data_IF_069099828133
#
_entry.id   IF_069099828133
#
_cell.length_a   1.000
_cell.length_b   1.000
_cell.length_c   1.000
_cell.angle_alpha   90.00
_cell.angle_beta   90.00
_cell.angle_gamma   90.00
#
_symmetry.space_group_name_H-M   'P 1'
#
loop_
_entity.id
_entity.type
_entity.pdbx_description
1 polymer ?
#
# COMPACT_ATOMS: atom_id res chain seq x y z
N UNK A 1 27.37 68.51 -33.51
CA UNK A 1 28.13 69.08 -32.76
C UNK A 1 27.92 69.13 -31.44
N UNK A 2 28.89 68.74 -30.70
CA UNK A 2 29.03 69.29 -28.93
C UNK A 2 28.45 68.22 -28.37
N UNK A 3 29.34 66.89 -27.86
CA UNK A 3 30.00 67.01 -26.92
C UNK A 3 29.52 67.83 -25.31
N UNK A 4 29.15 66.99 -24.25
CA UNK A 4 30.13 67.14 -22.96
C UNK A 4 29.71 66.24 -22.36
N UNK A 5 30.54 65.30 -21.17
CA UNK A 5 31.08 64.57 -20.28
C UNK A 5 31.46 64.77 -19.19
N UNK A 6 30.73 63.71 -18.45
CA UNK A 6 31.67 63.04 -17.41
C UNK A 6 31.16 63.76 -15.84
N UNK A 7 31.30 63.38 -14.80
CA UNK A 7 30.86 62.08 -13.59
C UNK A 7 31.07 62.83 -12.02
N UNK A 8 30.44 62.00 -11.57
CA UNK A 8 30.66 62.04 -10.01
C UNK A 8 29.58 61.23 -9.43
N UNK A 9 30.27 59.68 -8.38
CA UNK A 9 30.87 59.90 -7.36
C UNK A 9 29.86 58.95 -6.63
N UNK A 10 30.63 57.97 -6.06
CA UNK A 10 30.64 56.75 -4.97
C UNK A 10 29.98 57.25 -3.83
N UNK A 11 28.94 57.05 -2.96
CA UNK A 11 28.84 56.95 -1.78
C UNK A 11 27.80 55.95 -1.01
N UNK A 12 29.19 55.17 -0.09
CA UNK A 12 28.75 53.78 0.58
C UNK A 12 28.01 54.52 1.47
N UNK A 13 26.85 53.65 2.13
CA UNK A 13 26.51 54.10 3.19
C UNK A 13 25.87 52.92 3.96
N UNK A 14 26.71 52.24 4.71
CA UNK A 14 26.60 51.39 5.92
C UNK A 14 25.61 51.51 6.96
N UNK A 15 24.91 51.12 7.06
CA UNK A 15 23.73 51.45 7.44
C UNK A 15 23.30 50.05 8.76
N UNK A 16 24.45 49.59 9.73
CA UNK A 16 24.02 49.01 10.33
C UNK A 16 22.34 49.20 11.58
N UNK A 17 21.31 48.66 11.43
CA UNK A 17 20.48 48.23 12.16
C UNK A 17 20.44 46.91 12.90
N UNK A 18 20.22 46.97 14.26
CA UNK A 18 19.89 46.01 15.32
C UNK A 18 18.61 45.32 15.15
N UNK A 19 19.06 44.25 15.52
CA UNK A 19 18.21 42.86 16.28
C UNK A 19 17.13 43.46 17.01
N UNK A 20 15.36 43.41 16.40
CA UNK A 20 14.62 42.76 17.59
C UNK A 20 13.95 41.56 17.24
N UNK A 21 14.32 40.63 18.15
CA UNK A 21 13.54 39.38 18.36
C UNK A 21 11.58 40.00 18.05
N UNK A 22 11.24 39.16 17.61
CA UNK A 22 9.99 38.68 17.35
C UNK A 22 9.55 37.24 17.52
N UNK A 23 9.51 36.43 18.47
CA UNK A 23 9.18 35.30 18.64
C UNK A 23 7.55 35.06 18.18
N UNK A 24 7.52 34.23 16.64
CA UNK A 24 6.19 33.70 16.51
C UNK A 24 6.38 31.94 16.37
N UNK A 25 5.73 31.24 17.08
CA UNK A 25 5.74 29.79 16.99
C UNK A 25 6.17 29.24 15.67
N UNK A 26 7.34 29.02 15.44
CA UNK A 26 7.66 28.05 14.32
C UNK A 26 7.65 26.66 14.62
N UNK A 27 6.21 26.65 13.10
CA UNK A 27 6.03 25.13 12.49
C UNK A 27 7.63 24.77 12.33
N UNK A 28 8.14 24.09 13.11
CA UNK A 28 9.30 23.38 13.02
C UNK A 28 8.99 21.50 12.91
N UNK A 29 7.78 21.57 11.40
CA UNK A 29 8.02 20.33 11.22
C UNK A 29 8.95 19.08 10.65
N UNK A 30 10.18 19.45 11.37
CA UNK A 30 11.44 19.41 10.84
C UNK A 30 11.25 17.38 11.21
N UNK A 31 10.69 16.30 11.28
CA UNK A 31 10.92 15.50 11.53
C UNK A 31 12.23 14.73 11.00
N UNK A 32 12.96 14.61 11.95
CA UNK A 32 14.05 13.86 11.41
C UNK A 32 13.98 12.90 10.63
N UNK A 33 14.50 12.68 9.38
CA UNK A 33 14.63 11.55 8.23
C UNK A 33 15.04 10.91 9.28
N UNK A 34 14.69 9.78 9.77
CA UNK A 34 15.11 8.87 10.83
C UNK A 34 16.75 8.08 9.62
N UNK A 35 18.01 7.42 10.31
CA UNK A 35 18.89 7.40 9.84
C UNK A 35 18.47 5.72 9.84
N UNK A 36 17.96 5.37 8.70
CA UNK A 36 17.34 4.13 8.42
C UNK A 36 18.52 3.78 7.68
N UNK A 37 19.01 2.42 7.86
CA UNK A 37 19.85 1.86 7.32
C UNK A 37 19.98 1.62 6.23
N UNK A 38 20.97 1.17 4.65
CA UNK A 38 21.01 1.06 3.25
C UNK A 38 20.17 -0.64 3.60
N UNK A 39 18.92 -0.37 2.87
CA UNK A 39 18.34 -1.77 2.80
C UNK A 39 19.18 -2.83 1.56
N UNK A 40 19.23 -3.74 2.33
CA UNK A 40 19.33 -5.04 1.60
C UNK A 40 18.29 -5.32 0.81
N UNK A 41 18.80 -5.91 -1.10
CA UNK A 41 17.68 -6.38 -1.99
C UNK A 41 18.49 -7.76 -2.22
N UNK A 42 17.64 -8.73 -2.53
CA UNK A 42 18.26 -10.02 -2.77
C UNK A 42 18.10 -10.23 -4.44
N UNK A 43 19.32 -10.32 -5.01
CA UNK A 43 19.27 -10.90 -5.79
C UNK A 43 18.11 -11.03 -6.82
N UNK A 44 17.76 -10.85 -8.22
CA UNK A 44 16.64 -10.77 -8.98
C UNK A 44 16.95 -12.05 -9.59
N UNK A 45 16.35 -12.85 -9.76
CA UNK A 45 16.38 -14.50 -10.61
C UNK A 45 17.56 -15.25 -9.84
N UNK A 46 17.77 -15.34 -8.38
CA UNK A 46 18.07 -16.15 -7.16
C UNK A 46 17.01 -16.36 -5.99
N UNK A 47 17.31 -17.31 -5.49
CA UNK A 47 16.82 -17.77 -4.60
C UNK A 47 17.46 -17.53 -3.46
N UNK A 48 18.96 -16.69 -3.28
CA UNK A 48 19.78 -16.30 -2.50
C UNK A 48 19.02 -14.91 -1.77
N UNK A 49 19.21 -14.98 -0.36
CA UNK A 49 18.16 -13.86 0.95
C UNK A 49 19.69 -14.05 1.92
N UNK A 50 20.14 -12.57 2.00
CA UNK A 50 20.77 -12.47 3.15
C UNK A 50 19.72 -12.58 4.19
N UNK A 51 20.37 -13.21 5.58
CA UNK A 51 19.54 -13.33 6.67
C UNK A 51 20.65 -12.49 7.77
N UNK A 52 20.09 -12.03 9.14
CA UNK A 52 20.82 -11.69 10.61
C UNK A 52 19.61 -12.34 11.34
N UNK A 53 20.31 -12.30 12.32
CA UNK A 53 19.57 -13.57 13.74
C UNK A 53 19.05 -12.24 14.51
N UNK A 54 18.21 -12.94 15.15
CA UNK A 54 17.27 -12.03 16.17
C UNK A 54 18.02 -11.47 17.02
N UNK A 55 18.84 -12.31 17.78
CA UNK A 55 19.92 -12.23 18.54
C UNK A 55 21.12 -10.85 18.19
N UNK A 56 21.46 -10.91 17.18
CA UNK A 56 22.43 -9.66 16.23
C UNK A 56 21.59 -8.04 16.85
N UNK A 57 20.31 -8.69 16.43
CA UNK A 57 19.51 -7.02 16.48
C UNK A 57 18.77 -6.69 18.22
N UNK A 58 19.31 -7.58 18.91
CA UNK A 58 19.33 -7.29 20.51
C UNK A 58 17.51 -7.75 20.70
N UNK A 59 17.06 -8.81 19.76
CA UNK A 59 15.58 -9.11 20.17
C UNK A 59 15.02 -10.20 21.01
N UNK A 60 14.37 -10.30 21.85
CA UNK A 60 13.98 -11.52 23.14
C UNK A 60 14.02 -12.33 22.14
N UNK A 61 14.36 -13.24 22.13
CA UNK A 61 14.60 -14.52 21.42
C UNK A 61 13.93 -15.36 22.40
N UNK A 62 13.79 -15.06 23.90
CA UNK A 62 12.72 -15.74 24.59
C UNK A 62 11.64 -15.98 24.41
N UNK A 63 10.61 -14.98 23.81
CA UNK A 63 9.39 -15.09 22.83
C UNK A 63 9.34 -15.73 21.93
N UNK A 64 10.01 -16.19 20.94
CA UNK A 64 10.42 -16.16 19.84
C UNK A 64 9.37 -17.91 20.09
N UNK A 65 9.12 -18.70 20.82
CA UNK A 65 8.60 -19.82 21.04
C UNK A 65 7.20 -19.29 20.67
N UNK A 66 6.58 -18.31 21.42
CA UNK A 66 5.29 -17.85 21.96
C UNK A 66 4.78 -17.05 20.63
N UNK A 67 5.40 -16.53 19.80
CA UNK A 67 5.05 -16.12 18.58
C UNK A 67 4.81 -17.54 17.46
N UNK A 68 5.98 -18.10 17.34
CA UNK A 68 6.05 -19.66 16.51
C UNK A 68 4.71 -20.42 16.69
N UNK A 69 4.45 -20.95 18.14
CA UNK A 69 3.04 -21.75 18.91
C UNK A 69 1.51 -21.15 18.41
N UNK A 70 1.77 -19.14 17.93
CA UNK A 70 0.67 -18.46 17.71
C UNK A 70 0.45 -18.75 16.58
N UNK A 71 1.57 -18.61 15.37
CA UNK A 71 1.38 -18.68 14.14
C UNK A 71 0.67 -20.49 13.76
N UNK A 72 1.19 -21.15 14.73
CA UNK A 72 0.90 -22.95 14.11
C UNK A 72 -0.36 -22.83 14.39
N UNK A 73 -0.98 -22.56 15.55
CA UNK A 73 -2.51 -22.34 16.37
C UNK A 73 -3.04 -21.80 15.11
N UNK A 74 -2.86 -20.73 14.22
CA UNK A 74 -3.73 -19.92 13.89
C UNK A 74 -3.69 -19.94 12.30
N UNK A 75 -2.73 -21.15 11.56
CA UNK A 75 -3.15 -22.01 10.53
C UNK A 75 -2.35 -21.59 9.45
N UNK A 76 -1.01 -20.62 10.12
CA UNK A 76 -0.03 -19.86 9.28
C UNK A 76 0.30 -20.96 8.18
N UNK A 77 0.74 -20.92 6.94
CA UNK A 77 1.31 -21.79 6.21
C UNK A 77 2.61 -20.89 5.94
N UNK A 78 2.72 -20.21 5.72
CA UNK A 78 4.30 -19.17 5.58
C UNK A 78 4.28 -18.02 6.43
N UNK A 79 5.28 -17.45 6.71
CA UNK A 79 5.77 -16.72 7.77
C UNK A 79 7.17 -16.26 7.54
N UNK A 80 7.64 -14.43 7.30
CA UNK A 80 8.49 -13.90 6.97
C UNK A 80 8.56 -13.14 7.54
N UNK A 81 9.45 -12.32 8.70
CA UNK A 81 9.96 -11.11 9.36
C UNK A 81 11.56 -10.93 8.49
N UNK A 82 11.38 -9.38 7.62
CA UNK A 82 12.81 -8.48 7.48
C UNK A 82 13.04 -7.85 8.55
N UNK A 83 14.41 -7.21 8.32
CA UNK A 83 14.74 -5.95 9.20
C UNK A 83 15.91 -5.52 8.02
N UNK A 84 15.72 -4.80 7.73
CA UNK A 84 16.72 -3.66 6.79
C UNK A 84 17.14 -4.74 5.66
N UNK A 85 15.77 -5.11 5.33
CA UNK A 85 15.86 -5.88 3.69
C UNK A 85 16.49 -7.57 3.92
N UNK A 86 16.70 -8.13 5.37
CA UNK A 86 17.44 -9.34 5.58
C UNK A 86 16.36 -10.03 6.23
N UNK A 87 16.17 -11.19 5.94
CA UNK A 87 15.98 -12.30 6.36
C UNK A 87 15.89 -12.41 8.24
N UNK A 88 15.29 -12.17 8.83
CA UNK A 88 15.10 -12.41 10.40
C UNK A 88 14.53 -13.52 10.61
N UNK A 89 13.12 -14.19 9.70
CA UNK A 89 12.50 -15.30 10.61
C UNK A 89 11.97 -15.93 8.93
N UNK A 90 11.99 -17.43 9.25
CA UNK A 90 11.33 -17.56 7.42
C UNK A 90 11.14 -19.12 8.44
N UNK A 91 9.80 -18.90 8.69
CA UNK A 91 8.98 -19.96 8.88
C UNK A 91 7.99 -20.49 7.98
N UNK A 92 7.84 -22.18 7.59
CA UNK A 92 6.83 -22.47 7.24
C UNK A 92 5.96 -23.66 7.67
N UNK A 93 4.94 -24.04 7.58
CA UNK A 93 3.85 -24.46 8.62
C UNK A 93 3.18 -25.72 8.25
N UNK A 94 3.30 -26.96 8.52
CA UNK A 94 2.41 -28.56 8.70
C UNK A 94 3.25 -29.03 7.12
N UNK A 95 2.64 -28.76 6.08
CA UNK A 95 3.18 -29.42 4.85
C UNK A 95 3.58 -28.39 3.78
N UNK A 96 3.50 -26.67 4.31
CA UNK A 96 3.69 -25.73 3.32
C UNK A 96 5.56 -25.45 3.21
N UNK A 97 5.84 -25.50 2.02
CA UNK A 97 7.09 -25.11 2.18
C UNK A 97 7.50 -23.86 1.03
N UNK A 98 8.86 -23.04 1.28
CA UNK A 98 9.04 -22.22 0.37
C UNK A 98 8.76 -21.82 -1.58
N UNK A 99 8.07 -23.03 -1.86
CA UNK A 99 8.18 -23.13 -2.99
C UNK A 99 6.33 -23.18 -3.35
N UNK A 100 5.77 -23.56 -1.92
CA UNK A 100 4.54 -23.57 -2.41
C UNK A 100 3.78 -21.82 -2.65
N UNK A 101 2.41 -22.15 -3.33
CA UNK A 101 2.04 -20.92 -3.41
C UNK A 101 0.84 -20.83 -2.56
N UNK A 102 0.16 -19.51 -2.17
CA UNK A 102 -1.03 -18.76 -1.54
C UNK A 102 -1.11 -18.07 -2.23
N UNK A 103 -2.78 -17.56 -1.90
CA UNK A 103 -3.71 -16.70 -2.42
C UNK A 103 -3.26 -15.20 -1.37
N UNK A 104 -2.65 -14.29 -1.97
CA UNK A 104 -2.86 -13.20 -0.86
C UNK A 104 -4.40 -12.92 -0.97
N UNK A 105 -5.15 -13.15 -2.00
CA UNK A 105 -6.94 -12.58 -1.37
C UNK A 105 -6.43 -10.89 -1.74
N UNK A 106 -7.37 -10.27 -0.77
CA UNK A 106 -7.45 -8.66 -0.94
C UNK A 106 -5.87 -7.83 -0.79
N UNK A 107 -4.69 -8.70 -0.16
CA UNK A 107 -3.81 -7.94 0.26
C UNK A 107 -3.38 -7.71 -1.51
N UNK A 108 -3.58 -8.57 -2.83
CA UNK A 108 -2.68 -7.87 -4.15
C UNK A 108 -3.59 -7.27 -4.48
N UNK A 109 -4.48 -6.04 -3.84
CA UNK A 109 -5.32 -4.75 -4.06
C UNK A 109 -4.25 -4.14 -4.39
N UNK A 110 -3.08 -4.24 -3.14
CA UNK A 110 -1.92 -3.27 -3.29
C UNK A 110 -0.78 -3.01 -4.48
N UNK A 111 -0.82 -4.59 -5.06
CA UNK A 111 -0.50 -4.41 -6.51
C UNK A 111 -1.23 -4.07 -7.28
N UNK A 112 -2.10 -3.68 -6.90
CA UNK A 112 -3.26 -3.21 -8.32
C UNK A 112 -3.08 -1.54 -7.88
N UNK A 113 -2.59 -1.14 -7.27
CA UNK A 113 -2.32 0.36 -6.58
C UNK A 113 -0.83 0.91 -7.59
N UNK A 114 -0.19 0.09 -7.27
CA UNK A 114 0.93 0.33 -7.49
C UNK A 114 1.16 0.04 -9.09
N UNK A 115 0.76 -0.49 -9.81
CA UNK A 115 0.33 -0.77 -11.03
C UNK A 115 0.04 -0.08 -11.80
N UNK A 116 -1.46 0.90 -11.08
CA UNK A 116 -2.18 1.69 -11.38
C UNK A 116 -0.92 3.30 -11.46
N UNK A 117 -0.56 3.42 -10.77
CA UNK A 117 0.73 4.20 -10.55
C UNK A 117 1.91 4.16 -11.48
N UNK A 118 2.20 2.97 -12.00
CA UNK A 118 3.35 3.09 -13.20
C UNK A 118 2.35 3.34 -14.43
N UNK A 119 0.85 3.22 -14.57
CA UNK A 119 0.58 3.64 -15.79
C UNK A 119 0.03 4.83 -15.72
N UNK A 120 -0.21 5.81 -14.76
CA UNK A 120 0.34 6.90 -14.68
C UNK A 120 1.58 8.00 -15.05
N UNK A 121 2.52 7.06 -14.31
CA UNK A 121 3.74 7.33 -14.54
C UNK A 121 4.62 7.59 -15.92
N UNK A 122 3.89 6.24 -16.48
CA UNK A 122 4.19 6.29 -18.04
C UNK A 122 3.41 7.19 -19.27
N UNK A 123 2.11 7.82 -18.22
CA UNK A 123 1.47 8.75 -19.23
C UNK A 123 0.21 8.00 -20.06
N UNK A 124 -0.08 6.54 -19.40
CA UNK A 124 -1.19 6.09 -20.25
C UNK A 124 -2.38 6.44 -19.93
N UNK A 125 -2.52 6.94 -18.17
CA UNK A 125 -3.86 7.26 -17.90
C UNK A 125 -3.01 8.56 -16.66
N UNK A 126 -4.16 9.34 -16.08
CA UNK A 126 -4.25 10.04 -15.20
C UNK A 126 -5.09 9.47 -13.87
N UNK A 127 -4.62 9.75 -13.01
CA UNK A 127 -5.99 9.22 -11.51
C UNK A 127 -6.86 9.94 -11.42
N UNK A 128 -7.13 11.50 -11.77
CA UNK A 128 -7.90 12.41 -11.94
C UNK A 128 -8.92 11.97 -13.27
N UNK A 129 -8.50 11.18 -14.44
CA UNK A 129 -9.48 11.63 -15.23
C UNK A 129 -10.49 10.91 -14.64
N UNK A 130 -11.67 10.92 -15.69
CA UNK A 130 -13.12 9.79 -15.52
C UNK A 130 -12.83 8.86 -16.20
N UNK A 131 -13.03 7.86 -15.20
CA UNK A 131 -13.36 6.30 -15.76
C UNK A 131 -13.50 5.92 -17.37
N UNK A 132 -14.46 6.62 -17.73
CA UNK A 132 -15.66 6.57 -18.91
C UNK A 132 -14.58 6.87 -19.76
N UNK A 133 -13.52 7.90 -19.72
CA UNK A 133 -12.52 7.95 -20.84
C UNK A 133 -11.70 6.48 -21.52
N UNK A 134 -11.65 5.77 -20.65
CA UNK A 134 -11.25 4.37 -20.35
C UNK A 134 -12.30 2.90 -21.07
N UNK A 135 -13.21 2.68 -19.87
CA UNK A 135 -14.19 2.31 -20.30
C UNK A 135 -15.40 2.00 -21.43
N UNK A 136 -15.19 3.87 -22.30
CA UNK A 136 -16.29 4.12 -22.72
C UNK A 136 -17.76 4.62 -22.13
N UNK A 137 -18.65 5.20 -22.50
CA UNK A 137 -20.12 5.45 -22.08
C UNK A 137 -21.00 4.23 -22.20
N UNK A 138 -21.76 4.25 -21.22
CA UNK A 138 -22.18 3.22 -20.40
C UNK A 138 -21.63 1.39 -19.69
N UNK A 139 -20.60 2.03 -19.28
CA UNK A 139 -19.79 1.22 -18.86
C UNK A 139 -20.98 0.40 -17.55
N UNK A 140 -21.61 1.14 -17.11
CA UNK A 140 -21.99 0.89 -15.95
C UNK A 140 -23.81 1.14 -16.33
N UNK A 141 -25.16 1.08 -15.37
CA UNK A 141 -26.40 1.64 -15.27
C UNK A 141 -26.02 3.18 -14.93
N UNK A 142 -25.07 3.74 -14.80
CA UNK A 142 -25.34 5.19 -14.27
C UNK A 142 -25.58 5.75 -15.80
N UNK A 143 -26.43 7.23 -15.48
CA UNK A 143 -26.39 8.16 -16.57
C UNK A 143 -24.82 8.47 -16.89
N UNK A 144 -24.68 9.19 -18.04
CA UNK A 144 -23.69 9.94 -18.99
C UNK A 144 -22.85 10.53 -18.07
N UNK A 145 -23.44 11.59 -17.59
CA UNK A 145 -22.83 12.15 -16.54
C UNK A 145 -22.40 11.90 -14.71
N UNK A 146 -23.46 10.87 -14.74
CA UNK A 146 -22.57 10.21 -13.42
C UNK A 146 -21.39 9.23 -13.34
N UNK A 147 -21.49 8.56 -14.75
CA UNK A 147 -20.15 7.77 -15.10
C UNK A 147 -18.63 9.22 -15.34
N UNK A 148 -19.81 10.19 -16.26
CA UNK A 148 -18.29 10.60 -16.40
C UNK A 148 -17.52 11.55 -15.23
N UNK A 149 -18.35 11.88 -13.64
CA UNK A 149 -17.90 12.14 -12.56
C UNK A 149 -16.88 10.94 -11.76
N UNK A 150 -17.04 9.59 -11.91
CA UNK A 150 -16.42 8.77 -11.08
C UNK A 150 -15.58 8.71 -12.24
N UNK A 151 -14.18 9.43 -10.90
CA UNK A 151 -12.38 9.05 -12.10
C UNK A 151 -11.91 7.84 -11.45
N UNK A 152 -10.81 7.58 -11.94
CA UNK A 152 -9.84 6.50 -11.84
C UNK A 152 -9.31 6.49 -9.67
N UNK A 153 -8.97 7.38 -9.18
CA UNK A 153 -8.91 7.78 -8.18
C UNK A 153 -9.97 7.34 -6.98
N UNK A 154 -11.51 7.01 -7.34
CA UNK A 154 -12.49 7.28 -6.79
C UNK A 154 -12.32 5.72 -7.15
N UNK A 155 -11.89 4.55 -7.42
CA UNK A 155 -11.51 3.16 -7.28
C UNK A 155 -10.65 3.30 -6.63
N UNK A 156 -9.61 3.61 -6.68
CA UNK A 156 -8.14 3.38 -6.02
C UNK A 156 -8.62 3.43 -4.06
N UNK A 157 -9.44 4.77 -4.18
CA UNK A 157 -10.16 5.14 -2.65
C UNK A 157 -11.41 4.64 -2.06
N UNK A 158 -11.74 3.73 -2.77
CA UNK A 158 -12.49 3.22 -2.67
C UNK A 158 -14.24 4.26 -2.14
N UNK A 159 -14.05 5.46 -2.98
CA UNK A 159 -15.34 6.41 -3.50
C UNK A 159 -15.89 6.52 -4.50
N UNK A 160 -16.53 5.59 -5.22
CA UNK A 160 -16.86 5.63 -6.06
C UNK A 160 -18.52 6.28 -6.81
N UNK A 161 -19.13 5.49 -5.26
CA UNK A 161 -20.27 5.85 -4.95
C UNK A 161 -21.36 4.91 -5.96
N UNK A 162 -20.56 3.49 -5.90
CA UNK A 162 -21.35 2.82 -6.66
C UNK A 162 -22.44 1.82 -5.75
N UNK A 163 -23.44 1.09 -5.96
CA UNK A 163 -24.31 0.54 -5.26
C UNK A 163 -23.39 -0.85 -4.76
N UNK A 164 -22.75 -0.68 -3.60
CA UNK A 164 -22.22 -1.86 -2.78
C UNK A 164 -23.26 -3.17 -2.22
N UNK A 165 -24.93 -2.37 -1.71
CA UNK A 165 -26.26 -3.45 -1.55
C UNK A 165 -26.99 -4.40 -2.55
N UNK A 166 -26.01 -4.62 -3.56
CA UNK A 166 -26.96 -5.13 -4.96
C UNK A 166 -26.50 -6.87 -4.22
N UNK A 167 -27.00 -8.09 -4.83
CA UNK A 167 -26.96 -9.41 -4.59
C UNK A 167 -25.70 -9.66 -4.97
N UNK A 168 -24.86 -9.62 -5.74
CA UNK A 168 -23.21 -9.51 -5.60
C UNK A 168 -22.43 -8.61 -5.61
N UNK A 169 -21.92 -8.20 -4.39
CA UNK A 169 -21.36 -7.06 -4.42
C UNK A 169 -19.44 -6.92 -4.88
N UNK A 170 -19.30 -8.19 -5.51
CA UNK A 170 -18.24 -8.46 -6.77
C UNK A 170 -18.41 -8.52 -8.16
N UNK A 171 -20.03 -8.64 -8.25
CA UNK A 171 -20.37 -8.49 -9.80
C UNK A 171 -19.48 -6.83 -10.49
N UNK A 172 -18.99 -7.12 -11.26
CA UNK A 172 -18.63 -5.57 -12.21
C UNK A 172 -19.06 -5.77 -13.18
N UNK A 173 -20.02 -6.92 -14.08
CA UNK A 173 -20.97 -6.76 -14.61
C UNK A 173 -21.73 -5.39 -15.07
N UNK A 174 -21.97 -4.95 -16.23
CA UNK A 174 -22.90 -3.76 -16.14
C UNK A 174 -23.95 -3.34 -15.53
N UNK A 175 -24.60 -4.54 -15.42
CA UNK A 175 -25.83 -4.47 -14.58
C UNK A 175 -25.73 -4.21 -13.21
N UNK A 176 -24.62 -4.59 -12.56
CA UNK A 176 -24.72 -5.23 -11.46
C UNK A 176 -23.80 -3.56 -10.76
N UNK A 177 -23.83 -2.54 -11.69
CA UNK A 177 -23.07 -1.46 -11.48
C UNK A 177 -24.34 -0.15 -11.33
N UNK A 178 -24.99 -0.33 -10.01
CA UNK A 178 -25.94 0.61 -9.81
C UNK A 178 -25.25 2.50 -9.21
N UNK A 179 -26.27 3.07 -9.33
CA UNK A 179 -25.74 4.07 -8.57
C UNK A 179 -26.69 4.48 -7.09
N UNK A 180 -25.49 4.70 -6.41
CA UNK A 180 -25.84 4.53 -4.78
C UNK A 180 -25.73 6.03 -4.10
N UNK A 181 -24.47 7.17 -4.33
CA UNK A 181 -23.92 8.30 -3.56
C UNK A 181 -23.03 8.79 -5.08
N UNK A 182 -23.22 10.45 -4.40
CA UNK A 182 -22.23 11.16 -5.50
C UNK A 182 -20.42 10.42 -5.25
N UNK A 183 -20.16 10.57 -6.39
CA UNK A 183 -18.40 10.19 -6.01
C UNK A 183 -17.37 11.07 -4.80
N UNK A 184 -16.89 10.59 -4.48
CA UNK A 184 -16.23 11.16 -3.23
C UNK A 184 -16.74 11.40 -1.86
N UNK A 185 -18.02 11.43 -1.81
CA UNK A 185 -18.86 11.44 -0.52
C UNK A 185 -19.42 10.07 0.14
N UNK A 186 -19.24 9.32 -0.15
CA UNK A 186 -19.08 7.39 0.51
C UNK A 186 -17.81 6.93 0.66
N UNK A 187 -17.69 6.36 1.90
CA UNK A 187 -16.49 5.28 1.58
C UNK A 187 -17.17 3.98 1.72
N UNK A 188 -17.02 2.97 1.14
CA UNK A 188 -17.44 1.61 1.29
C UNK A 188 -16.05 0.74 0.69
N UNK A 189 -15.72 -0.76 1.13
CA UNK A 189 -15.27 -1.35 1.02
C UNK A 189 -15.64 -2.47 -0.42
N UNK A 190 -15.73 -1.69 -1.63
CA UNK A 190 -16.39 -2.81 -2.69
C UNK A 190 -15.47 -3.24 -3.65
N UNK A 191 -15.73 -4.59 -3.38
CA UNK A 191 -14.77 -5.34 -4.30
C UNK A 191 -15.24 -4.70 -6.12
N UNK A 192 -16.48 -4.83 -6.12
CA UNK A 192 -16.62 -4.79 -7.60
C UNK A 192 -15.93 -3.27 -8.53
N UNK A 193 -15.55 -1.91 -7.34
CA UNK A 193 -15.53 -1.04 -7.64
C UNK A 193 -14.09 -1.06 -8.05
N UNK A 194 -13.21 -1.97 -7.34
CA UNK A 194 -11.11 -1.75 -7.13
C UNK A 194 -11.36 -2.43 -8.40
N UNK A 195 -12.20 -3.56 -8.78
CA UNK A 195 -11.64 -4.60 -10.09
C UNK A 195 -11.63 -3.77 -11.40
N UNK A 196 -12.39 -2.91 -11.09
CA UNK A 196 -12.58 -2.29 -12.67
C UNK A 196 -11.30 -1.41 -13.24
N UNK A 197 -10.53 -1.66 -12.31
CA UNK A 197 -9.08 -0.65 -13.03
C UNK A 197 -7.89 -1.76 -13.24
N UNK A 198 -8.38 -3.18 -13.05
CA UNK A 198 -7.47 -3.88 -14.91
C UNK A 198 -8.30 -3.77 -15.55
N UNK A 199 -9.78 -3.32 -15.97
CA UNK A 199 -10.02 -3.20 -17.14
C UNK A 199 -9.43 -1.50 -17.80
N UNK A 200 -9.71 -0.50 -16.92
CA UNK A 200 -8.98 0.72 -16.83
C UNK A 200 -7.38 0.56 -17.44
N UNK A 201 -6.45 -0.08 -16.35
CA UNK A 201 -5.55 0.06 -17.20
C UNK A 201 -5.01 -0.83 -18.13
N UNK A 202 -5.81 -2.16 -18.76
CA UNK A 202 -5.85 -2.95 -19.77
C UNK A 202 -6.44 -1.89 -21.09
N UNK A 203 -7.05 -0.95 -20.92
CA UNK A 203 -7.29 -0.34 -22.08
C UNK A 203 -6.60 1.13 -22.07
N UNK A 204 -6.35 1.81 -21.54
CA UNK A 204 -5.35 3.09 -21.19
C UNK A 204 -3.72 2.36 -21.58
N UNK A 205 -3.23 1.10 -21.84
CA UNK A 205 -2.22 0.62 -21.89
C UNK A 205 -2.09 0.24 -23.32
N UNK A 206 -3.21 -0.47 -23.48
CA UNK A 206 -3.08 -1.65 -24.57
C UNK A 206 -2.80 -2.72 -24.47
N UNK A 207 -2.36 -3.32 -23.50
CA UNK A 207 -1.45 -4.64 -22.46
C UNK A 207 -2.48 -4.91 -21.65
N UNK A 208 -2.65 -6.49 -21.45
CA UNK A 208 -3.77 -7.01 -20.78
C UNK A 208 -3.01 -6.54 -18.94
N UNK A 209 -4.02 -6.20 -18.18
CA UNK A 209 -3.92 -5.91 -16.96
C UNK A 209 -2.54 -7.06 -16.05
N UNK A 210 -3.12 -8.26 -16.38
CA UNK A 210 -2.13 -9.49 -15.46
C UNK A 210 -0.90 -9.08 -16.77
N UNK A 211 -0.73 -8.99 -17.95
CA UNK A 211 0.61 -9.01 -18.42
C UNK A 211 1.62 -7.89 -18.69
N UNK A 212 0.82 -6.65 -18.25
CA UNK A 212 1.13 -5.29 -17.94
C UNK A 212 2.30 -5.22 -16.13
N UNK A 213 1.31 -5.52 -14.91
CA UNK A 213 1.55 -5.85 -13.58
C UNK A 213 3.09 -6.88 -13.74
N UNK A 214 3.06 -8.37 -14.44
CA UNK A 214 4.08 -9.02 -14.83
C UNK A 214 5.37 -8.27 -15.34
N UNK A 215 4.96 -7.61 -16.10
CA UNK A 215 6.41 -6.89 -16.88
C UNK A 215 6.61 -6.14 -16.26
N UNK A 216 6.12 -4.96 -15.94
CA UNK A 216 6.34 -4.06 -14.70
C UNK A 216 6.76 -4.33 -12.97
N UNK A 217 6.33 -5.09 -12.84
CA UNK A 217 6.72 -4.62 -11.37
C UNK A 217 7.02 -6.84 -10.74
N UNK A 218 6.63 -7.68 -10.88
CA UNK A 218 6.82 -9.15 -11.28
C UNK A 218 8.29 -9.35 -11.31
N UNK A 219 8.46 -9.15 -12.75
CA UNK A 219 9.30 -10.00 -13.36
C UNK A 219 10.68 -8.74 -13.06
N UNK A 220 10.40 -7.90 -12.95
CA UNK A 220 11.75 -7.03 -12.33
C UNK A 220 12.08 -6.92 -11.08
N UNK A 221 11.46 -7.43 -10.37
CA UNK A 221 12.05 -7.57 -8.69
C UNK A 221 12.15 -9.35 -8.96
N UNK A 222 11.73 -10.07 -9.52
CA UNK A 222 12.37 -11.59 -9.52
C UNK A 222 11.08 -12.13 -8.10
N UNK A 223 10.19 -11.85 -8.59
CA UNK A 223 8.59 -11.99 -7.79
C UNK A 223 8.20 -13.65 -8.95
N UNK A 224 7.62 -14.64 -7.80
CA UNK A 224 7.01 -14.97 -8.68
C UNK A 224 5.60 -15.38 -8.68
N UNK A 225 4.93 -15.98 -8.77
CA UNK A 225 3.35 -16.03 -8.79
C UNK A 225 2.63 -15.44 -9.85
N UNK A 226 1.10 -15.33 -10.09
CA UNK A 226 0.36 -14.91 -11.04
C UNK A 226 -0.97 -14.33 -10.59
N UNK A 227 -1.55 -13.57 -11.70
CA UNK A 227 -3.22 -13.84 -11.34
C UNK A 227 -3.92 -14.50 -11.72
N UNK A 228 -4.74 -14.70 -10.88
CA UNK A 228 -6.01 -16.08 -11.23
C UNK A 228 -7.27 -15.30 -10.97
N UNK A 229 -8.02 -15.49 -11.55
CA UNK A 229 -9.61 -15.22 -11.95
C UNK A 229 -10.22 -16.16 -11.37
N UNK A 230 -11.22 -16.05 -10.30
CA UNK A 230 -12.11 -16.36 -9.18
C UNK A 230 -13.64 -15.87 -9.22
N UNK A 231 -14.59 -16.27 -10.23
CA UNK A 231 -15.45 -15.43 -10.25
C UNK A 231 -15.28 -13.87 -11.01
N UNK A 232 -15.53 -13.06 -9.80
CA UNK A 232 -15.45 -11.30 -10.32
C UNK A 232 -13.95 -11.22 -9.82
N UNK A 233 -13.27 -12.30 -8.71
CA UNK A 233 -11.86 -11.62 -8.13
C UNK A 233 -10.88 -11.90 -8.86
N UNK A 234 -10.02 -10.90 -9.26
CA UNK A 234 -8.78 -11.38 -9.62
C UNK A 234 -7.83 -11.08 -8.43
N UNK A 235 -7.19 -12.63 -8.36
CA UNK A 235 -6.16 -12.71 -7.09
C UNK A 235 -4.77 -13.14 -7.35
N UNK A 236 -4.08 -12.59 -6.81
CA UNK A 236 -2.74 -13.03 -7.04
C UNK A 236 -2.02 -13.95 -6.29
N UNK A 237 -2.00 -14.79 -6.55
CA UNK A 237 -0.91 -16.32 -6.21
C UNK A 237 0.12 -16.26 -6.38
N UNK A 238 1.15 -16.07 -5.27
CA UNK A 238 2.41 -16.25 -5.03
C UNK A 238 3.53 -17.16 -3.52
N UNK A 239 4.85 -17.35 -3.53
CA UNK A 239 5.36 -17.91 -2.83
C UNK A 239 4.97 -16.92 -1.59
N UNK A 240 5.86 -17.03 -0.35
CA UNK A 240 6.14 -16.21 0.42
C UNK A 240 7.05 -14.98 0.50
N UNK A 241 8.40 -15.91 -0.39
CA UNK A 241 9.45 -14.66 -0.90
C UNK A 241 9.16 -13.76 -1.79
N UNK A 242 8.00 -14.48 -2.33
CA UNK A 242 7.69 -13.18 -3.65
C UNK A 242 6.34 -12.01 -3.13
N UNK A 243 5.99 -12.25 -2.32
CA UNK A 243 5.02 -11.42 -1.34
C UNK A 243 6.27 -10.67 -0.14
N UNK A 244 7.00 -11.23 0.43
CA UNK A 244 8.49 -10.09 0.79
C UNK A 244 9.17 -9.40 -0.11
N UNK A 245 9.24 -9.84 -1.17
CA UNK A 245 9.91 -8.82 -2.43
C UNK A 245 9.14 -8.07 -2.67
N UNK A 246 7.89 -7.89 -2.86
CA UNK A 246 6.89 -7.14 -3.01
C UNK A 246 6.92 -5.75 -1.84
N UNK A 247 6.60 -6.46 -0.64
CA UNK A 247 6.99 -5.77 0.34
C UNK A 247 8.11 -5.13 0.67
N UNK A 248 9.49 -5.17 0.42
CA UNK A 248 10.74 -4.62 0.18
C UNK A 248 10.45 -3.71 -0.24
N UNK A 249 9.99 -3.93 -2.12
CA UNK A 249 9.86 -2.62 -2.84
C UNK A 249 8.73 -1.77 -2.47
N UNK A 250 8.19 -1.81 -1.52
CA UNK A 250 7.13 -0.70 -1.13
C UNK A 250 7.94 -0.13 -0.01
N UNK A 251 8.38 -0.97 0.87
CA UNK A 251 9.34 -0.11 1.61
C UNK A 251 10.01 0.72 1.33
N UNK A 252 11.04 0.35 0.33
CA UNK A 252 11.79 1.40 -0.30
C UNK A 252 10.99 2.37 -1.17
N UNK A 253 9.70 2.77 -1.40
CA UNK A 253 8.92 3.66 -2.10
C UNK A 253 8.92 3.28 -3.26
N UNK A 254 8.75 2.10 -3.80
CA UNK A 254 8.87 1.59 -5.39
C UNK A 254 10.41 1.44 -6.05
N UNK A 255 11.45 2.05 -5.48
CA UNK A 255 12.67 1.57 -5.77
C UNK A 255 13.33 0.25 -5.36
N UNK A 256 13.81 -0.84 -6.47
CA UNK A 256 14.01 -2.02 -6.21
C UNK A 256 15.83 -1.44 -6.41
N UNK A 257 16.65 -1.91 -5.13
CA UNK A 257 17.96 -1.57 -5.07
C UNK A 257 18.27 -0.57 -5.86
N UNK A 258 19.21 -0.56 -6.82
CA UNK A 258 18.98 1.17 -7.77
C UNK A 258 18.32 0.78 -8.93
N UNK A 259 17.38 0.38 -9.04
CA UNK A 259 15.81 0.14 -10.28
C UNK A 259 14.64 0.80 -9.83
N UNK A 260 14.27 2.26 -10.06
CA UNK A 260 13.35 2.30 -10.11
C UNK A 260 11.92 1.97 -11.16
N UNK A 261 11.31 1.41 -10.05
CA UNK A 261 9.77 0.37 -10.56
C UNK A 261 8.71 1.37 -10.55
N UNK A 262 8.68 2.79 -10.04
CA UNK A 262 7.67 3.52 -9.78
C UNK A 262 8.44 4.77 -9.24
N UNK A 263 8.51 5.63 -9.77
CA UNK A 263 9.84 6.97 -10.02
C UNK A 263 8.50 8.01 -9.12
N UNK A 264 7.31 8.41 -9.43
CA UNK A 264 6.64 8.68 -8.47
C UNK A 264 6.36 8.93 -7.37
N UNK A 265 7.52 9.83 -6.51
CA UNK A 265 7.18 9.79 -5.40
C UNK A 265 5.91 10.11 -4.78
N UNK A 266 5.34 11.31 -5.57
CA UNK A 266 4.04 11.95 -5.09
C UNK A 266 3.26 10.48 -5.22
N UNK A 267 2.94 10.13 -5.98
CA UNK A 267 1.74 8.96 -6.38
C UNK A 267 2.18 7.89 -4.95
N UNK A 268 3.29 7.70 -4.82
CA UNK A 268 3.89 6.44 -3.90
C UNK A 268 3.37 6.74 -2.76
N UNK A 269 3.39 8.28 -2.17
CA UNK A 269 2.78 8.94 -0.71
C UNK A 269 1.77 8.79 -0.58
N UNK A 270 0.82 9.70 -1.69
CA UNK A 270 -0.68 9.53 -2.10
C UNK A 270 -1.02 8.07 -1.56
N UNK A 271 -0.41 7.01 -2.00
CA UNK A 271 -1.09 5.55 -2.00
C UNK A 271 -0.90 5.23 -0.84
N UNK A 272 0.45 5.82 0.29
CA UNK A 272 0.35 5.18 1.09
C UNK A 272 0.48 6.14 2.50
N UNK A 273 -0.28 6.77 2.54
CA UNK A 273 -1.07 7.99 3.15
C UNK A 273 -2.75 8.24 3.06
N UNK A 274 -3.33 8.99 3.83
CA UNK A 274 -4.48 9.08 3.80
C UNK A 274 -4.97 9.82 2.78
N UNK A 275 -6.31 9.39 2.07
CA UNK A 275 -6.45 9.60 0.37
C UNK A 275 -7.50 10.56 0.87
N UNK A 276 -7.92 10.48 1.74
CA UNK A 276 -9.23 10.86 1.91
C UNK A 276 -10.20 10.94 3.44
N UNK A 277 -10.64 12.05 3.57
CA UNK A 277 -11.64 12.11 5.51
C UNK A 277 -12.56 11.03 5.55
N UNK A 278 -13.24 10.35 4.60
CA UNK A 278 -14.10 9.13 4.88
C UNK A 278 -14.27 8.01 5.72
N UNK A 279 -12.73 8.04 5.65
CA UNK A 279 -11.66 6.31 6.59
C UNK A 279 -10.72 6.80 6.24
N UNK A 280 -9.85 7.56 7.19
CA UNK A 280 -8.38 8.07 7.44
C UNK A 280 -7.60 7.38 7.63
N UNK A 281 -7.85 5.94 7.70
CA UNK A 281 -6.84 4.56 7.97
C UNK A 281 -6.72 3.92 6.62
N UNK A 282 -7.15 4.72 5.14
CA UNK A 282 -7.53 4.16 4.09
C UNK A 282 -6.46 5.14 2.83
N UNK A 283 -5.58 4.26 2.12
CA UNK A 283 -4.75 4.88 1.10
C UNK A 283 -5.08 4.37 -0.31
N UNK A 284 -4.39 4.48 -1.21
CA UNK A 284 -5.14 3.96 -2.26
C UNK A 284 -4.58 2.32 -2.15
N UNK A 285 -6.07 2.05 -2.31
CA UNK A 285 -5.76 0.06 -1.61
C UNK A 285 -5.07 -0.26 -0.93
N UNK A 286 -4.70 0.65 0.11
CA UNK A 286 -3.29 -0.02 1.49
C UNK A 286 -4.11 0.56 2.63
N UNK A 287 -4.46 -0.05 3.86
CA UNK A 287 -4.62 0.28 5.13
C UNK A 287 -3.51 0.82 5.85
N UNK A 288 -3.94 1.64 6.49
CA UNK A 288 -2.92 2.66 7.59
C UNK A 288 -3.06 2.45 8.92
N UNK A 289 -2.75 2.81 9.64
CA UNK A 289 -2.33 3.07 11.11
C UNK A 289 -2.05 3.99 11.72
N UNK A 290 -2.46 4.49 13.05
CA UNK A 290 -1.66 5.70 13.29
C UNK A 290 -3.14 7.08 13.30
N UNK A 291 -4.55 6.25 13.25
CA UNK A 291 -5.24 7.20 12.68
C UNK A 291 -6.45 7.15 13.83
N UNK A 292 -6.97 8.44 14.18
CA UNK A 292 -8.29 8.55 14.89
C UNK A 292 -9.35 7.64 15.07
N UNK A 293 -9.71 7.03 14.08
CA UNK A 293 -10.75 6.19 13.15
C UNK A 293 -10.69 5.82 11.78
N UNK A 294 -11.18 4.33 12.15
CA UNK A 294 -11.24 3.57 10.88
C UNK A 294 -12.61 3.18 10.62
N UNK A 295 -12.91 2.69 9.25
CA UNK A 295 -14.12 1.64 8.94
C UNK A 295 -13.23 0.50 8.10
N UNK A 296 -14.08 -0.59 8.89
CA UNK A 296 -13.97 -2.20 8.27
C UNK A 296 -14.65 -2.53 6.87
N UNK A 297 -14.29 -3.45 5.84
CA UNK A 297 -14.83 -4.42 4.77
C UNK A 297 -15.80 -4.71 5.73
N UNK A 298 -17.47 -4.84 4.56
CA UNK A 298 -18.40 -4.96 5.22
C UNK A 298 -19.31 -3.89 5.99
N UNK A 299 -18.89 -2.92 6.90
CA UNK A 299 -19.18 -2.08 7.66
C UNK A 299 -19.68 -0.53 7.18
N UNK A 300 -20.69 0.15 7.80
CA UNK A 300 -21.11 1.40 7.34
C UNK A 300 -20.42 2.08 8.36
N UNK A 301 -20.18 1.55 9.43
CA UNK A 301 -19.56 2.31 10.93
C UNK A 301 -18.39 2.92 10.86
N UNK A 302 -17.91 4.07 11.19
CA UNK A 302 -16.94 4.71 11.84
C UNK A 302 -16.38 3.97 13.07
N UNK A 303 -15.58 3.76 13.44
CA UNK A 303 -14.99 2.93 14.57
C UNK A 303 -13.76 4.18 14.98
N UNK A 304 -13.83 4.36 16.20
CA UNK A 304 -13.16 5.40 16.94
C UNK A 304 -11.76 4.69 17.13
N UNK A 305 -10.59 5.29 17.21
CA UNK A 305 -9.37 4.75 17.72
C UNK A 305 -8.58 4.12 16.40
N UNK A 306 -7.34 3.38 16.42
CA UNK A 306 -6.60 2.76 16.04
C UNK A 306 -6.93 1.89 14.84
N UNK A 307 -6.69 1.14 13.99
CA UNK A 307 -6.69 0.11 13.25
C UNK A 307 -6.15 -0.98 14.01
N UNK A 308 -4.80 -0.57 14.29
CA UNK A 308 -3.86 -1.90 15.10
C UNK A 308 -3.26 -0.99 16.23
N UNK A 309 -4.21 -1.12 17.58
CA UNK A 309 -3.50 -0.55 18.66
C UNK A 309 -2.32 -0.91 19.02
N UNK A 310 -2.06 -2.15 18.67
CA UNK A 310 -0.47 -3.07 19.17
C UNK A 310 0.23 -2.58 18.50
N UNK A 311 0.49 -2.17 17.12
CA UNK A 311 1.43 -2.37 15.99
C UNK A 311 2.11 -0.35 15.87
N UNK A 312 2.98 -0.67 15.40
CA UNK A 312 3.67 1.39 14.93
C UNK A 312 3.17 2.37 14.66
N UNK A 313 2.24 3.71 14.46
CA UNK A 313 1.57 4.15 13.94
C UNK A 313 2.15 4.17 12.74
N UNK A 314 3.18 4.61 12.53
CA UNK A 314 3.40 4.28 10.63
C UNK A 314 3.08 3.42 9.75
N UNK A 315 2.36 2.05 10.49
CA UNK A 315 2.28 1.09 9.81
C UNK A 315 1.47 0.87 8.68
N UNK A 316 1.56 0.97 7.84
CA UNK A 316 1.06 0.61 6.20
C UNK A 316 0.82 -1.34 6.01
N UNK A 317 -0.28 -1.43 5.37
CA UNK A 317 -0.77 -3.30 5.36
C UNK A 317 -1.19 -3.09 4.46
N UNK A 318 -1.52 -4.34 3.65
CA UNK A 318 -1.89 -5.06 2.40
C UNK A 318 -2.52 -6.28 3.15
N UNK A 319 -4.11 -6.41 3.58
CA UNK A 319 -4.42 -7.43 4.19
C UNK A 319 -5.41 -8.37 3.00
N UNK A 320 -5.78 -9.33 3.21
CA UNK A 320 -6.43 -10.05 2.92
C UNK A 320 -7.12 -10.84 3.48
N UNK A 321 -8.68 -11.42 2.89
CA UNK A 321 -9.45 -12.72 3.41
C UNK A 321 -8.46 -14.09 4.07
N UNK A 322 -8.92 -14.78 4.81
CA UNK A 322 -8.32 -15.38 5.93
C UNK A 322 -7.41 -14.92 6.41
N UNK A 323 -6.79 -13.43 6.56
CA UNK A 323 -5.60 -13.11 7.77
C UNK A 323 -4.25 -13.51 6.43
N UNK A 324 -4.53 -12.77 5.52
CA UNK A 324 -3.28 -12.49 4.53
C UNK A 324 -2.94 -11.65 5.10
N UNK A 325 -1.42 -11.20 5.47
CA UNK A 325 -0.77 -10.01 5.83
C UNK A 325 0.39 -9.40 5.18
N UNK A 326 0.71 -8.65 5.04
CA UNK A 326 1.93 -7.62 4.27
C UNK A 326 1.77 -6.65 5.09
N UNK A 327 2.38 -6.20 6.39
CA UNK A 327 2.71 -5.37 7.09
C UNK A 327 4.14 -4.85 6.77
N UNK A 328 4.02 -3.29 6.16
CA UNK A 328 5.42 -2.18 6.77
C UNK A 328 5.36 -1.33 7.54
N UNK A 329 6.49 -1.42 7.96
CA UNK A 329 7.04 -0.39 9.15
C UNK A 329 7.88 0.69 8.55
N UNK A 330 7.89 1.35 7.62
CA UNK A 330 8.63 2.34 7.58
C UNK A 330 10.23 3.16 8.37
N UNK A 331 9.79 3.29 9.39
CA UNK A 331 10.74 4.14 10.71
C UNK A 331 11.29 2.89 11.47
N UNK A 332 11.10 1.69 10.81
CA UNK A 332 11.90 0.66 11.69
C UNK A 332 12.63 -0.27 10.13
N UNK A 333 12.32 0.20 9.09
CA UNK A 333 12.74 -0.60 8.10
C UNK A 333 12.68 -2.39 8.44
N UNK A 334 11.09 -2.47 8.95
CA UNK A 334 10.49 -3.35 9.10
C UNK A 334 9.41 -3.87 7.85
N UNK A 335 9.82 -5.34 7.55
CA UNK A 335 8.41 -5.94 6.97
C UNK A 335 8.48 -7.42 7.33
N UNK A 336 6.69 -7.32 7.25
CA UNK A 336 6.69 -8.77 7.91
C UNK A 336 5.38 -9.39 6.93
N UNK A 337 5.14 -10.80 6.57
CA UNK A 337 4.67 -11.56 5.75
C UNK A 337 3.63 -12.87 5.90
N UNK A 338 2.36 -12.78 6.29
CA UNK A 338 1.98 -14.37 6.71
C UNK A 338 0.96 -14.34 5.62
N UNK A 339 0.90 -15.89 5.22
CA UNK A 339 0.13 -16.17 4.38
C UNK A 339 -0.21 -17.72 4.93
N UNK A 340 -1.55 -18.19 4.51
CA UNK A 340 -2.15 -19.21 5.96
C UNK A 340 -3.60 -18.94 5.53
N UNK A 341 -4.50 -19.50 6.74
CA UNK A 341 -5.83 -20.20 6.72
C UNK A 341 -6.06 -19.25 7.77
N UNK A 342 -7.78 -18.73 7.68
CA UNK A 342 -8.27 -18.47 8.82
C UNK A 342 -8.11 -18.36 9.97
N UNK A 343 -7.65 -17.13 10.58
CA UNK A 343 -6.99 -17.16 12.13
C UNK A 343 -8.17 -17.12 13.14
N UNK A 344 -9.44 -17.09 12.64
CA UNK A 344 -10.68 -17.49 13.47
C UNK A 344 -11.45 -16.24 13.44
N UNK A 345 -11.76 -15.30 12.40
CA UNK A 345 -13.17 -14.40 12.40
C UNK A 345 -13.28 -14.20 10.89
N UNK A 346 -13.30 -14.69 9.90
CA UNK A 346 -13.20 -14.87 8.30
C UNK A 346 -13.27 -13.44 8.04
N UNK A 347 -12.67 -12.47 8.36
CA UNK A 347 -12.69 -10.75 8.18
C UNK A 347 -12.02 -10.65 6.79
N UNK A 348 -12.73 -9.79 5.95
CA UNK A 348 -12.06 -9.67 4.58
C UNK A 348 -10.60 -8.37 4.37
N UNK A 349 -10.48 -8.04 5.89
CA UNK A 349 -9.42 -7.30 5.90
C UNK A 349 -8.84 -7.11 7.34
N UNK A 350 -8.71 -6.01 7.91
CA UNK A 350 -8.88 -5.95 9.69
C UNK A 350 -9.36 -6.98 10.48
N UNK A 351 -8.75 -8.04 11.61
CA UNK A 351 -9.38 -7.97 12.79
C UNK A 351 -8.91 -8.64 13.84
N UNK A 352 -9.28 -9.15 14.95
CA UNK A 352 -8.74 -9.23 16.35
C UNK A 352 -7.53 -10.11 16.16
N UNK A 353 -7.24 -10.75 14.82
CA UNK A 353 -5.87 -11.38 14.68
C UNK A 353 -4.61 -10.38 14.79
N UNK A 354 -4.82 -9.56 13.87
CA UNK A 354 -3.63 -8.12 14.05
C UNK A 354 -3.33 -8.09 15.34
N UNK A 355 -3.70 -7.45 15.78
CA UNK A 355 -3.31 -7.09 17.75
C UNK A 355 -2.76 -8.00 18.26
N UNK A 356 -3.41 -9.20 18.31
CA UNK A 356 -2.77 -10.75 18.85
C UNK A 356 -1.79 -10.72 17.93
N UNK A 357 -1.14 -10.95 17.16
CA UNK A 357 -0.07 -11.11 16.50
C UNK A 357 0.96 -10.14 17.09
N UNK A 358 0.71 -8.86 16.81
CA UNK A 358 1.29 -7.52 17.10
C UNK A 358 1.54 -7.78 18.69
N UNK A 359 0.97 -8.26 19.54
CA UNK A 359 1.35 -8.17 20.77
C UNK A 359 2.22 -9.32 21.36
N UNK A 360 2.33 -9.94 19.71
CA UNK A 360 3.65 -11.10 20.31
C UNK A 360 4.96 -10.88 19.71
N UNK A 361 4.22 -10.62 18.55
CA UNK A 361 6.18 -9.40 17.98
C UNK A 361 6.32 -8.41 18.51
N UNK A 362 6.17 -7.33 19.13
CA UNK A 362 6.26 -6.38 20.04
C UNK A 362 7.09 -7.11 21.27
N UNK A 363 6.65 -8.15 22.00
CA UNK A 363 7.27 -9.36 23.00
C UNK A 363 8.76 -9.52 22.10
N UNK A 364 8.68 -9.97 20.88
CA UNK A 364 9.39 -11.08 20.43
C UNK A 364 10.70 -9.63 19.72
N UNK A 365 10.41 -8.43 19.60
CA UNK A 365 11.04 -7.69 18.46
C UNK A 365 12.07 -6.52 19.98
N UNK A 366 11.33 -6.71 21.54
CA UNK A 366 11.73 -5.97 22.43
C UNK A 366 11.07 -4.47 22.63
N UNK A 367 9.67 -4.38 21.89
CA UNK A 367 9.17 -3.05 22.48
C UNK A 367 8.30 -3.12 23.12
#
# INVERSE_FOLDING_TARGET
MKRFTHPFLLLCLVLVFSCSSDDGPGDDDNIPDPETGELYFPPVGSAEWETTSPNDLGWDTTAEQALYDLLEEKGTDGFIILKDGKIVVEWYFGDFTAGDNHSWNSAGKTLTAMTVGIAQEEGFLSIGDSSMDYLGEGWSMLTPEQEANISVRHHLTMTTGLDYTVDDPFCYDKECLLYKNEPGTYWYYHNAAYTILDQIVTSATGTDFKTYSYQKIRDRIGMQGNWITVGYNNLFFSNTRSMARFGLLCLNQGTWDDTEILSDKTYFTEMTTTSQNLNPSYGYLWWLNGKSQHKAPGSETTFEGELFPDAPDDLIAGLGAFDQKLYLVPSENLMIVRLGDDAGENQLGPSSFDNLLWERLNAFIGE
#
